data_IF_249892886975
#
_entry.id   IF_249892886975
#
_cell.length_a   1.000
_cell.length_b   1.000
_cell.length_c   1.000
_cell.angle_alpha   90.00
_cell.angle_beta   90.00
_cell.angle_gamma   90.00
#
_symmetry.space_group_name_H-M   'P 1'
#
loop_
_entity.id
_entity.type
_entity.pdbx_description
1 polymer ?
#
# COMPACT_ATOMS: atom_id res chain seq x y z
N UNK A 1 -34.64 27.83 19.27
CA UNK A 1 -33.25 27.51 18.79
C UNK A 1 -33.52 25.96 18.07
N UNK A 2 -33.53 25.89 16.72
CA UNK A 2 -34.22 24.58 16.30
C UNK A 2 -32.41 24.65 15.24
N UNK A 3 -31.84 23.26 15.41
CA UNK A 3 -30.60 22.80 15.26
C UNK A 3 -30.42 22.65 13.48
N UNK A 4 -29.96 23.30 12.63
CA UNK A 4 -29.43 23.24 10.94
C UNK A 4 -29.52 21.74 11.01
N UNK A 5 -30.49 21.00 10.24
CA UNK A 5 -29.97 19.64 9.66
C UNK A 5 -28.86 20.12 8.59
N UNK A 6 -27.59 20.05 8.42
CA UNK A 6 -26.63 20.22 7.17
C UNK A 6 -27.12 19.14 6.53
N UNK A 7 -27.70 20.00 5.17
CA UNK A 7 -27.71 19.28 3.83
C UNK A 7 -27.03 18.84 3.10
N UNK A 8 -27.44 16.97 2.79
CA UNK A 8 -26.19 16.59 2.07
C UNK A 8 -25.57 17.09 1.01
N UNK A 9 -24.08 17.61 0.81
CA UNK A 9 -23.55 18.14 -0.69
C UNK A 9 -24.63 17.67 -1.66
N UNK A 10 -25.09 18.20 -2.62
CA UNK A 10 -25.44 17.51 -4.11
C UNK A 10 -24.17 18.07 -4.88
N UNK A 11 -22.88 16.55 -4.87
CA UNK A 11 -22.21 16.03 -5.96
C UNK A 11 -22.80 15.64 -7.11
N UNK A 12 -22.32 16.06 -8.16
CA UNK A 12 -22.85 16.00 -9.41
C UNK A 12 -23.15 14.55 -9.99
N UNK A 13 -22.56 13.55 -9.13
CA UNK A 13 -22.95 12.29 -9.16
C UNK A 13 -23.58 11.87 -7.59
N UNK A 14 -23.78 10.73 -7.86
CA UNK A 14 -24.76 10.60 -6.39
C UNK A 14 -23.99 9.70 -6.35
N UNK A 15 -23.32 9.96 -4.85
CA UNK A 15 -22.23 8.56 -4.50
C UNK A 15 -22.70 7.21 -4.48
N UNK A 16 -21.74 6.06 -5.17
CA UNK A 16 -22.12 4.62 -5.01
C UNK A 16 -22.32 4.70 -3.49
N UNK A 17 -22.73 3.78 -3.29
CA UNK A 17 -23.42 3.05 -1.69
C UNK A 17 -22.13 3.23 -1.23
N UNK A 18 -22.15 3.56 0.18
CA UNK A 18 -20.96 3.36 0.90
C UNK A 18 -20.09 1.57 1.10
N UNK A 19 -19.51 1.64 1.11
CA UNK A 19 -18.85 -0.01 1.65
C UNK A 19 -19.01 -0.15 3.42
N UNK A 20 -19.13 -1.50 3.35
CA UNK A 20 -18.54 -1.87 4.81
C UNK A 20 -16.95 -1.65 5.25
N UNK A 21 -16.57 -0.93 5.49
CA UNK A 21 -15.03 -1.19 6.04
C UNK A 21 -14.31 -2.37 6.64
N UNK A 22 -13.44 -2.80 5.90
CA UNK A 22 -12.85 -3.97 7.01
C UNK A 22 -12.11 -3.55 8.14
N UNK A 23 -12.22 -4.29 9.14
CA UNK A 23 -11.79 -4.02 10.24
C UNK A 23 -10.43 -3.10 10.72
N UNK A 24 -9.43 -3.55 9.39
CA UNK A 24 -8.11 -3.05 9.31
C UNK A 24 -7.79 -1.51 8.13
N UNK A 25 -9.16 -1.51 8.05
CA UNK A 25 -8.85 -0.75 7.00
C UNK A 25 -8.41 1.08 7.42
N UNK A 26 -7.69 1.47 6.80
CA UNK A 26 -7.50 3.17 7.93
C UNK A 26 -8.14 4.26 8.16
N UNK A 27 -8.98 4.26 6.78
CA UNK A 27 -9.84 5.49 6.43
C UNK A 27 -10.92 5.37 7.69
N UNK A 28 -11.92 3.94 7.39
CA UNK A 28 -12.40 3.43 8.63
C UNK A 28 -13.99 4.39 8.45
N UNK A 29 -13.90 5.01 7.92
CA UNK A 29 -15.25 6.12 7.05
C UNK A 29 -16.22 5.58 6.07
N UNK A 30 -16.15 4.06 6.05
CA UNK A 30 -17.04 3.79 5.01
C UNK A 30 -17.00 4.16 3.52
N UNK A 31 -15.86 4.66 3.49
CA UNK A 31 -15.56 5.83 1.89
C UNK A 31 -16.90 6.60 1.71
N UNK A 32 -17.49 6.95 2.83
CA UNK A 32 -18.72 7.84 2.18
C UNK A 32 -18.13 9.18 0.97
N UNK A 33 -17.48 10.00 0.96
CA UNK A 33 -17.14 10.78 0.23
C UNK A 33 -16.34 9.97 -1.50
N UNK A 34 -16.58 8.93 -1.68
CA UNK A 34 -15.86 8.25 -2.49
C UNK A 34 -17.07 8.05 -3.90
N UNK A 35 -16.78 9.29 -4.79
CA UNK A 35 -17.89 8.81 -5.85
C UNK A 35 -18.10 8.11 -6.79
N UNK A 36 -16.59 6.97 -6.78
CA UNK A 36 -16.47 6.20 -7.39
C UNK A 36 -16.19 4.75 -7.32
N UNK A 37 -16.50 3.73 -8.33
CA UNK A 37 -15.94 2.43 -7.47
C UNK A 37 -14.72 1.99 -7.36
N UNK A 38 -13.80 2.74 -7.90
CA UNK A 38 -12.32 2.83 -7.57
C UNK A 38 -11.84 3.43 -6.67
N UNK A 39 -12.56 4.47 -5.99
CA UNK A 39 -11.86 5.04 -4.90
C UNK A 39 -12.59 3.87 -3.72
N UNK A 40 -13.70 3.49 -3.56
CA UNK A 40 -14.07 2.65 -3.47
C UNK A 40 -13.85 1.32 -2.03
N UNK A 41 -12.18 1.43 -1.99
CA UNK A 41 -10.99 0.19 -1.93
C UNK A 41 -9.98 0.53 0.00
N UNK A 42 -10.40 -0.25 0.57
CA UNK A 42 -9.85 -0.08 1.75
C UNK A 42 -8.39 -0.55 1.56
N UNK A 43 -7.82 0.49 2.43
CA UNK A 43 -5.85 0.04 2.66
C UNK A 43 -5.88 -0.38 3.97
N UNK A 44 -5.09 -1.05 4.41
CA UNK A 44 -4.31 -1.35 5.56
C UNK A 44 -3.21 -0.73 5.57
N UNK A 45 -2.60 -0.64 6.89
CA UNK A 45 -0.98 -0.27 7.28
C UNK A 45 -0.15 -0.65 6.29
N UNK A 46 0.85 -0.29 5.48
CA UNK A 46 1.82 -0.59 4.66
C UNK A 46 3.07 -0.95 6.34
N UNK A 47 3.41 -2.18 5.32
CA UNK A 47 5.35 -2.04 6.12
C UNK A 47 6.62 -2.48 5.32
N UNK A 48 7.19 -1.32 5.29
CA UNK A 48 8.02 -1.05 4.07
C UNK A 48 9.38 -1.84 4.67
N UNK A 49 9.83 -2.28 3.62
CA UNK A 49 11.49 -2.65 3.41
C UNK A 49 12.70 -1.73 2.84
N UNK A 50 13.29 -1.13 2.81
CA UNK A 50 14.56 -0.63 2.56
C UNK A 50 15.64 -1.30 1.94
N UNK A 51 15.59 -1.11 0.00
CA UNK A 51 16.82 -1.85 -0.47
C UNK A 51 17.95 -1.37 -0.66
N UNK A 52 18.49 -1.73 0.51
CA UNK A 52 20.12 -0.82 0.85
C UNK A 52 20.99 -1.27 -0.17
N UNK A 53 20.88 -2.31 -1.21
CA UNK A 53 21.53 -2.63 -2.05
C UNK A 53 21.52 -1.75 -3.10
N UNK A 54 20.44 -1.39 -3.67
CA UNK A 54 20.08 -0.74 -5.01
C UNK A 54 20.67 0.70 -4.85
N UNK A 55 21.41 1.10 -5.77
CA UNK A 55 21.95 2.92 -6.23
C UNK A 55 21.13 3.74 -5.84
N UNK A 56 20.62 4.43 -5.17
CA UNK A 56 20.00 5.17 -4.70
C UNK A 56 21.15 6.43 -4.46
N UNK A 57 21.31 7.62 -5.12
CA UNK A 57 21.96 8.64 -4.26
C UNK A 57 20.53 9.32 -3.61
N UNK A 58 20.41 8.87 -2.01
CA UNK A 58 19.07 9.79 -1.50
C UNK A 58 19.98 10.82 -1.39
N UNK A 59 19.53 11.91 -2.00
CA UNK A 59 19.48 13.13 -2.07
C UNK A 59 18.38 13.51 -1.19
N UNK A 60 18.48 13.71 0.16
CA UNK A 60 18.02 14.36 1.34
C UNK A 60 17.39 15.55 0.33
N UNK A 61 16.01 16.42 0.21
CA UNK A 61 15.65 17.57 -0.06
C UNK A 61 15.72 18.34 0.66
N UNK A 62 16.31 19.30 0.35
CA UNK A 62 16.77 20.74 1.25
C UNK A 62 15.62 21.16 2.83
N UNK A 63 14.51 20.51 2.27
CA UNK A 63 13.14 20.64 3.76
C UNK A 63 13.55 19.43 4.84
N UNK A 64 13.31 19.37 5.85
CA UNK A 64 13.10 18.15 6.50
C UNK A 64 11.76 17.37 5.86
N UNK A 65 12.04 15.95 5.97
CA UNK A 65 11.10 15.41 5.69
C UNK A 65 11.01 15.22 4.43
N UNK A 66 11.49 16.23 2.91
CA UNK A 66 11.53 15.68 1.30
C UNK A 66 12.73 14.65 0.79
N UNK A 67 12.45 13.87 0.06
CA UNK A 67 13.72 13.46 -0.52
C UNK A 67 13.15 13.62 -2.22
N UNK A 68 14.13 14.13 -2.66
CA UNK A 68 14.56 14.29 -4.02
C UNK A 68 14.27 13.01 -5.00
N UNK A 69 14.44 11.89 -4.17
CA UNK A 69 14.43 10.19 -4.64
C UNK A 69 13.69 9.77 -3.83
N UNK A 70 12.62 8.86 -4.08
CA UNK A 70 12.31 7.69 -3.49
C UNK A 70 13.09 6.30 -3.49
N UNK A 71 13.44 5.91 -2.00
CA UNK A 71 14.53 4.72 -2.19
C UNK A 71 13.76 3.65 -2.64
N UNK A 72 14.70 2.43 -3.50
CA UNK A 72 14.07 0.70 -3.43
C UNK A 72 13.11 0.72 -2.46
N UNK A 73 12.29 0.51 -2.71
CA UNK A 73 11.46 0.08 -1.53
C UNK A 73 10.25 -1.46 -2.19
N UNK A 74 10.20 -2.05 -0.45
CA UNK A 74 8.94 -3.26 -1.28
C UNK A 74 7.73 -3.12 0.58
N UNK A 75 6.96 -3.18 -0.21
CA UNK A 75 6.14 -2.92 1.16
C UNK A 75 4.79 -3.86 0.85
N UNK A 76 4.19 -4.87 1.85
CA UNK A 76 2.93 -5.85 1.92
C UNK A 76 2.06 -4.38 2.86
N UNK A 77 1.00 -4.56 2.29
CA UNK A 77 -0.30 -4.53 2.84
C UNK A 77 -1.60 -4.95 2.84
N UNK A 78 -2.81 -4.60 3.48
CA UNK A 78 -4.33 -5.32 3.34
C UNK A 78 -4.83 -4.24 2.20
N UNK A 79 -5.16 -4.69 1.25
CA UNK A 79 -6.33 -4.32 0.42
C UNK A 79 -7.36 -5.23 0.00
N UNK A 80 -8.15 -4.04 0.03
CA UNK A 80 -10.01 -4.81 -1.09
C UNK A 80 -10.12 -3.53 -1.62
N UNK A 81 -10.59 -4.29 -2.93
CA UNK A 81 -11.25 -3.19 -4.01
C UNK A 81 -12.63 -3.73 -3.76
N UNK A 82 -13.47 -2.97 -4.41
CA UNK A 82 -15.00 -2.53 -4.43
C UNK A 82 -15.79 -4.25 -5.23
N UNK A 83 -16.01 -4.23 -4.13
CA UNK A 83 -16.75 -6.35 -4.09
C UNK A 83 -15.54 -6.78 -4.70
N UNK A 84 -14.31 -6.83 -4.23
CA UNK A 84 -13.34 -7.95 -4.41
C UNK A 84 -13.13 -8.41 -2.80
N UNK A 85 -12.30 -9.73 -3.14
CA UNK A 85 -11.60 -10.15 -2.23
C UNK A 85 -11.01 -9.32 -1.49
N UNK A 86 -10.85 -9.21 -0.14
CA UNK A 86 -9.23 -8.65 0.66
C UNK A 86 -8.20 -9.59 0.04
N UNK A 87 -7.00 -8.76 0.23
CA UNK A 87 -5.76 -9.50 -0.65
C UNK A 87 -4.49 -9.00 0.07
N UNK A 88 -3.11 -9.60 0.27
CA UNK A 88 -1.78 -8.94 0.47
C UNK A 88 -1.91 -8.32 -0.95
N UNK A 89 -1.66 -6.52 -0.90
CA UNK A 89 -1.16 -5.93 -1.88
C UNK A 89 0.56 -5.50 -1.39
N UNK A 90 0.79 -6.46 -2.49
CA UNK A 90 2.59 -6.41 -2.21
C UNK A 90 3.25 -4.62 -3.33
N UNK A 91 3.50 -3.82 -2.83
CA UNK A 91 3.92 -2.90 -3.91
C UNK A 91 5.66 -2.96 -3.72
N UNK A 92 6.09 -2.35 -4.75
CA UNK A 92 7.56 -2.34 -5.14
C UNK A 92 7.58 -0.85 -5.84
N UNK A 93 9.00 -0.31 -5.22
CA UNK A 93 9.04 1.07 -5.93
C UNK A 93 10.39 0.74 -5.93
N UNK A 94 11.06 0.76 -7.54
CA UNK A 94 12.54 0.51 -7.82
C UNK A 94 12.81 1.80 -8.11
N UNK A 95 13.89 2.16 -7.75
CA UNK A 95 15.05 3.23 -8.26
C UNK A 95 15.50 2.94 -9.15
N UNK A 96 15.46 3.17 -10.54
CA UNK A 96 16.02 2.59 -12.34
C UNK A 96 16.94 3.91 -12.29
N UNK A 97 18.46 3.15 -12.44
CA UNK A 97 19.23 3.61 -13.06
C UNK A 97 19.32 4.73 -14.22
N UNK A 98 18.59 4.60 -15.16
CA UNK A 98 18.27 5.39 -15.65
C UNK A 98 17.27 7.10 -15.40
N UNK A 99 17.72 8.13 -15.30
CA UNK A 99 17.12 8.84 -14.34
C UNK A 99 15.66 9.24 -15.03
N UNK A 100 14.35 8.14 -15.50
CA UNK A 100 13.51 8.90 -15.82
C UNK A 100 12.71 8.21 -15.27
N UNK A 101 12.61 7.05 -15.13
CA UNK A 101 11.57 5.68 -14.43
C UNK A 101 11.67 4.99 -13.48
N UNK A 102 10.86 5.88 -12.64
CA UNK A 102 10.83 4.34 -11.09
C UNK A 102 10.28 3.57 -11.47
N UNK A 103 10.42 2.09 -11.23
CA UNK A 103 9.34 0.97 -11.46
C UNK A 103 8.61 1.48 -10.30
N UNK A 104 7.42 1.74 -10.57
CA UNK A 104 6.00 1.59 -9.50
C UNK A 104 5.05 0.51 -9.74
N UNK A 105 5.09 -0.64 -9.44
CA UNK A 105 4.19 -1.74 -9.58
C UNK A 105 3.67 -2.64 -8.75
N UNK A 106 2.71 -3.27 -8.56
CA UNK A 106 2.27 -4.29 -7.52
C UNK A 106 2.12 -5.51 -7.72
N UNK A 107 1.59 -6.07 -7.25
CA UNK A 107 0.90 -7.54 -7.05
C UNK A 107 -0.11 -7.99 -6.26
N UNK A 108 -0.88 -8.29 -6.20
CA UNK A 108 -1.86 -8.96 -5.20
C UNK A 108 -1.81 -10.58 -4.93
N UNK A 109 -1.42 -10.72 -3.53
CA UNK A 109 -1.37 -12.31 -3.17
C UNK A 109 -2.61 -12.51 -2.54
N UNK A 110 -3.54 -13.93 -2.33
CA UNK A 110 -3.94 -14.25 -1.03
C UNK A 110 -3.05 -14.27 0.00
N UNK A 111 -3.92 -14.49 1.37
CA UNK A 111 -3.31 -14.45 2.37
C UNK A 111 -2.29 -15.75 2.46
N UNK A 112 -2.75 -17.04 1.73
CA UNK A 112 -1.98 -18.30 1.77
C UNK A 112 -0.95 -18.32 1.18
N UNK A 113 -0.54 -17.66 -0.09
CA UNK A 113 0.42 -17.29 -1.30
C UNK A 113 1.63 -16.45 -0.54
N UNK A 114 0.99 -15.25 0.01
CA UNK A 114 1.71 -14.45 0.64
C UNK A 114 2.22 -14.59 2.17
N UNK A 115 1.66 -15.87 2.43
CA UNK A 115 2.48 -16.49 4.18
C UNK A 115 3.62 -17.68 3.25
N UNK A 116 3.04 -18.17 2.18
CA UNK A 116 3.57 -19.27 1.42
C UNK A 116 5.71 -18.15 0.70
N UNK A 117 4.86 -17.21 0.17
CA UNK A 117 6.11 -16.02 0.27
C UNK A 117 7.30 -16.07 0.84
N UNK A 118 6.34 -15.60 2.13
CA UNK A 118 7.26 -15.21 3.41
C UNK A 118 8.25 -16.29 3.79
N UNK A 119 7.65 -17.44 3.76
CA UNK A 119 8.18 -18.68 4.53
C UNK A 119 9.21 -18.89 3.83
N UNK A 120 9.55 -18.54 1.73
CA UNK A 120 10.47 -18.75 0.88
C UNK A 120 11.31 -17.60 1.02
N UNK A 121 10.79 -16.71 1.62
CA UNK A 121 11.90 -15.38 2.02
C UNK A 121 12.90 -16.00 2.81
N UNK A 122 11.76 -16.03 4.08
CA UNK A 122 13.09 -16.84 5.66
C UNK A 122 14.42 -17.44 4.77
N UNK A 123 13.98 -18.96 4.18
CA UNK A 123 14.32 -19.98 3.97
C UNK A 123 15.65 -19.39 2.72
N UNK A 124 15.39 -18.51 2.22
CA UNK A 124 16.71 -17.98 1.46
C UNK A 124 17.77 -17.30 2.30
N UNK A 125 17.24 -16.25 3.00
CA UNK A 125 17.90 -15.12 3.86
C UNK A 125 18.48 -16.48 5.26
N UNK A 126 17.75 -17.03 5.47
CA UNK A 126 18.83 -18.39 6.41
C UNK A 126 20.13 -18.83 5.81
N UNK A 127 19.99 -19.16 4.25
CA UNK A 127 20.66 -19.85 3.51
C UNK A 127 21.56 -18.87 3.29
N UNK A 128 21.78 -17.93 2.98
CA UNK A 128 22.47 -16.56 3.07
C UNK A 128 22.93 -16.51 3.86
N UNK A 129 22.56 -16.53 5.28
CA UNK A 129 23.01 -16.14 6.36
C UNK A 129 24.10 -17.16 6.89
N UNK A 130 23.83 -18.23 6.48
CA UNK A 130 24.67 -19.34 7.27
C UNK A 130 24.16 -19.94 8.45
N UNK A 131 23.41 -20.24 8.82
CA UNK A 131 22.82 -21.57 9.91
C UNK A 131 23.68 -21.99 9.79
N UNK A 132 23.86 -22.70 11.34
CA UNK A 132 25.11 -23.72 11.75
C UNK A 132 24.48 -24.61 11.52
N UNK A 133 25.27 -26.02 10.78
CA UNK A 133 24.53 -27.30 10.42
C UNK A 133 24.53 -28.00 11.76
N UNK A 134 23.05 -28.44 11.69
CA UNK A 134 22.75 -29.43 12.65
C UNK A 134 23.56 -30.61 12.37
#
# INVERSE_FOLDING_TARGET
MTTAEAMPSEAPFPAIRPIECTPWCTDGDGHATCVSRRDQVCWGTSNYVELSLEECEVNKGEKPGSYLFWPSIIGPCAYRGFNQQPVVYLHFTLANRRHDHVLDESCKLTAAEARELAAHLIAVAEMIGGAPAQ
#
